data_IF_734910938997
#
_entry.id   IF_734910938997
#
_cell.length_a   1.000
_cell.length_b   1.000
_cell.length_c   1.000
_cell.angle_alpha   90.00
_cell.angle_beta   90.00
_cell.angle_gamma   90.00
#
_symmetry.space_group_name_H-M   'P 1'
#
loop_
_entity.id
_entity.type
_entity.pdbx_description
1 polymer ?
#
# COMPACT_ATOMS: atom_id res chain seq x y z
N UNK A 1 39.87 -1.52 5.88
CA UNK A 1 39.35 -2.36 4.82
C UNK A 1 38.32 -3.36 5.40
N UNK A 2 36.97 -2.96 5.12
CA UNK A 2 36.07 -2.97 4.02
C UNK A 2 34.97 -1.99 4.02
N UNK A 3 34.88 -1.05 2.92
CA UNK A 3 33.88 0.09 3.16
C UNK A 3 32.33 -0.19 2.45
N UNK A 4 30.98 0.55 2.66
CA UNK A 4 30.09 0.50 2.43
C UNK A 4 28.80 -0.08 3.65
N UNK A 5 27.83 -0.04 3.69
CA UNK A 5 26.79 0.71 3.52
C UNK A 5 26.25 1.75 4.50
N UNK A 6 26.04 2.97 3.90
CA UNK A 6 25.67 4.13 4.89
C UNK A 6 24.72 5.55 3.82
N UNK A 7 24.30 4.69 2.32
CA UNK A 7 23.14 5.29 1.46
C UNK A 7 21.81 4.76 1.46
N UNK A 8 21.87 3.80 2.28
CA UNK A 8 20.06 3.42 1.67
C UNK A 8 18.99 3.56 2.64
N UNK A 9 18.85 4.35 3.29
CA UNK A 9 17.85 4.31 4.59
C UNK A 9 16.31 4.95 4.15
N UNK A 10 16.96 6.15 3.60
CA UNK A 10 15.40 6.77 2.83
C UNK A 10 14.88 6.20 2.06
N UNK A 11 15.63 5.49 1.41
CA UNK A 11 14.27 5.06 0.24
C UNK A 11 13.68 3.57 0.53
N UNK A 12 14.81 2.88 1.38
CA UNK A 12 13.66 1.61 2.13
C UNK A 12 12.39 2.16 3.38
N UNK A 13 12.65 2.57 4.25
CA UNK A 13 11.91 3.32 4.86
C UNK A 13 10.44 3.84 4.02
N UNK A 14 10.80 4.49 2.69
CA UNK A 14 9.85 4.59 2.06
C UNK A 14 8.59 3.89 1.74
N UNK A 15 9.62 2.92 0.59
CA UNK A 15 8.96 1.95 0.45
C UNK A 15 8.31 0.59 1.37
N UNK A 16 8.60 0.52 2.66
CA UNK A 16 8.21 -0.54 3.47
C UNK A 16 7.00 0.54 4.27
N UNK A 17 7.09 2.10 4.49
CA UNK A 17 5.82 2.83 4.96
C UNK A 17 4.90 2.66 3.95
N UNK A 18 4.97 2.68 2.39
CA UNK A 18 3.87 2.49 1.83
C UNK A 18 3.31 1.17 1.42
N UNK A 19 4.08 0.19 1.50
CA UNK A 19 3.66 -1.80 1.87
C UNK A 19 3.01 -1.62 2.85
N UNK A 20 3.19 -1.36 4.20
CA UNK A 20 2.71 -1.27 5.33
C UNK A 20 1.14 -0.32 5.64
N UNK A 21 0.96 0.59 4.43
CA UNK A 21 -0.07 1.71 4.74
C UNK A 21 -0.97 1.08 3.33
N UNK A 22 -0.59 0.16 2.53
CA UNK A 22 -1.53 -0.96 1.41
C UNK A 22 -1.93 -1.79 2.12
N UNK A 23 -1.05 -2.62 2.77
CA UNK A 23 -1.83 -3.43 3.82
C UNK A 23 -2.81 -3.15 5.07
N UNK A 24 -2.68 -1.99 5.11
CA UNK A 24 -3.44 -1.29 6.33
C UNK A 24 -5.15 -0.68 5.88
N UNK A 25 -4.84 -0.77 4.43
CA UNK A 25 -5.61 0.39 3.41
C UNK A 25 -7.12 -1.22 2.68
N UNK A 26 -5.82 -2.14 2.65
CA UNK A 26 -6.74 -3.52 1.87
C UNK A 26 -7.60 -3.97 3.33
N UNK A 27 -7.19 -3.62 4.74
CA UNK A 27 -8.17 -4.29 5.52
C UNK A 27 -9.30 -3.65 6.15
N UNK A 28 -8.76 -1.94 6.20
CA UNK A 28 -10.01 -0.88 6.27
C UNK A 28 -10.81 -0.88 5.72
N UNK A 29 -10.63 -0.79 4.45
CA UNK A 29 -11.35 -1.08 3.09
C UNK A 29 -12.11 -2.27 2.55
N UNK A 30 -11.75 -3.28 3.42
CA UNK A 30 -12.11 -4.70 3.00
C UNK A 30 -13.56 -5.28 2.10
N UNK A 31 -14.32 -5.12 3.47
CA UNK A 31 -16.09 -5.07 3.12
C UNK A 31 -16.07 -3.91 2.01
N UNK A 32 -15.83 -2.80 1.61
CA UNK A 32 -16.46 -2.36 0.70
C UNK A 32 -15.29 -2.26 -0.52
N UNK A 33 -14.42 -2.04 -0.72
CA UNK A 33 -13.60 -2.10 -2.31
C UNK A 33 -13.03 -4.02 -2.73
N UNK A 34 -13.15 -4.31 -1.55
CA UNK A 34 -12.05 -5.48 -1.70
C UNK A 34 -12.89 -6.96 -0.87
N UNK A 35 -14.48 -6.86 -1.06
CA UNK A 35 -15.09 -8.20 -0.17
C UNK A 35 -15.29 -9.42 -1.49
N UNK A 36 -15.37 -8.81 -2.63
CA UNK A 36 -15.26 -10.04 -3.71
C UNK A 36 -13.76 -10.83 -4.04
N UNK A 37 -12.33 -10.61 -2.81
CA UNK A 37 -11.09 -11.25 -2.95
C UNK A 37 -11.42 -11.99 -1.79
N UNK A 38 -9.94 -12.78 -1.37
CA UNK A 38 -10.04 -13.15 -0.01
C UNK A 38 -9.40 -12.55 0.78
N UNK A 39 -9.59 -12.55 1.91
CA UNK A 39 -9.77 -11.45 3.01
C UNK A 39 -8.04 -11.74 3.59
N UNK A 40 -7.64 -13.04 3.82
CA UNK A 40 -6.73 -13.18 3.45
C UNK A 40 -5.25 -12.68 2.34
N UNK A 41 -6.23 -12.48 1.45
CA UNK A 41 -4.43 -12.50 0.28
C UNK A 41 -3.73 -11.00 0.55
N UNK A 42 -2.45 -11.62 0.50
CA UNK A 42 -1.34 -10.87 0.79
C UNK A 42 -0.85 -9.84 0.29
N UNK A 43 -0.81 -8.67 0.51
CA UNK A 43 -0.65 -7.47 -0.20
C UNK A 43 0.57 -7.16 -0.07
N UNK A 44 1.38 -7.48 -0.82
CA UNK A 44 3.17 -7.29 -1.47
C UNK A 44 3.13 -5.87 -2.60
N UNK A 45 4.25 -5.72 -2.50
CA UNK A 45 4.86 -4.26 -3.15
C UNK A 45 3.88 -4.68 -4.81
N UNK A 46 4.18 -5.43 -5.34
CA UNK A 46 3.53 -5.74 -6.58
C UNK A 46 1.85 -5.46 -6.84
N UNK A 47 1.25 -5.89 -5.20
CA UNK A 47 -0.46 -5.77 -5.11
C UNK A 47 -0.52 -4.32 -4.87
N UNK A 48 0.18 -3.01 -4.54
CA UNK A 48 -0.07 -1.95 -4.28
C UNK A 48 -1.02 -1.54 -5.47
N UNK A 49 -0.87 -1.68 -6.77
CA UNK A 49 -1.61 -0.43 -7.72
C UNK A 49 -2.95 -1.18 -7.62
N UNK A 50 -3.36 -2.74 -7.14
CA UNK A 50 -4.63 -3.28 -7.33
C UNK A 50 -5.35 -2.42 -5.85
N UNK A 51 -4.70 -2.41 -5.04
CA UNK A 51 -4.88 -1.46 -3.65
C UNK A 51 -5.81 -0.30 -3.84
N UNK A 52 -4.35 0.51 -4.74
CA UNK A 52 -4.72 1.67 -5.43
C UNK A 52 -6.02 1.99 -6.10
N UNK A 53 -6.28 1.20 -7.28
CA UNK A 53 -7.29 0.82 -8.04
C UNK A 53 -8.53 1.08 -7.30
N UNK A 54 -8.52 -0.21 -6.16
CA UNK A 54 -9.99 -0.62 -5.62
C UNK A 54 -10.68 0.96 -4.97
N UNK A 55 -9.31 1.65 -4.34
CA UNK A 55 -9.64 2.73 -3.42
C UNK A 55 -10.26 3.65 -4.49
N UNK A 56 -9.72 4.22 -5.06
CA UNK A 56 -9.91 5.18 -6.19
C UNK A 56 -11.65 4.83 -6.99
N UNK A 57 -11.81 3.16 -6.84
CA UNK A 57 -13.18 3.01 -8.03
C UNK A 57 -14.46 3.12 -6.48
N UNK A 58 -13.67 2.49 -5.34
CA UNK A 58 -14.96 2.08 -4.58
C UNK A 58 -14.71 2.97 -2.75
N UNK A 59 -13.63 3.66 -2.84
CA UNK A 59 -12.71 3.85 -1.32
C UNK A 59 -13.69 5.09 -1.02
N UNK A 60 -14.50 5.69 -2.21
CA UNK A 60 -15.30 7.33 -1.84
C UNK A 60 -13.83 8.47 -1.62
N UNK A 61 -14.30 9.30 -0.78
CA UNK A 61 -13.38 10.09 -0.57
C UNK A 61 -12.22 9.74 0.73
N UNK A 62 -12.81 8.87 1.46
CA UNK A 62 -11.08 8.48 2.16
C UNK A 62 -10.30 7.59 1.70
N UNK A 63 -10.73 6.94 1.03
CA UNK A 63 -10.13 5.66 -0.16
C UNK A 63 -9.45 6.19 -1.12
N UNK A 64 -10.13 7.73 -1.66
CA UNK A 64 -9.13 8.39 -2.66
C UNK A 64 -7.86 8.74 -2.17
N UNK A 65 -8.25 9.50 -0.62
CA UNK A 65 -6.83 10.18 -0.09
C UNK A 65 -5.64 9.23 0.35
N UNK A 66 -6.06 8.13 0.37
CA UNK A 66 -4.81 6.49 1.03
C UNK A 66 -4.58 6.57 0.17
N UNK A 67 -5.26 6.52 -1.21
CA UNK A 67 -4.37 5.96 -2.66
C UNK A 67 -3.69 7.42 -3.22
N UNK A 68 -4.04 8.28 -2.91
CA UNK A 68 -3.03 9.51 -3.21
C UNK A 68 -1.54 9.58 -2.30
N UNK A 69 -2.04 9.43 -1.05
CA UNK A 69 -0.54 8.87 0.01
C UNK A 69 0.26 7.68 -1.01
N UNK A 70 -0.48 6.74 -1.14
CA UNK A 70 0.06 5.36 -1.88
C UNK A 70 0.91 5.99 -2.99
N UNK A 71 0.61 6.90 -3.89
CA UNK A 71 1.43 7.19 -5.05
C UNK A 71 2.12 8.24 -4.79
N UNK A 72 2.54 8.55 -3.92
CA UNK A 72 4.22 9.15 -3.70
C UNK A 72 5.28 8.36 -3.57
#
# INVERSE_FOLDING_TARGET
MVYIAHMETAGQTDRERRLELARKAFKEFYAQCFWSYREDLEITEEKIPFVIRGLREEGGLAGYRVAAELCR
#
